data_IF_415787637456
#
_entry.id   IF_415787637456
#
_cell.length_a   1.000
_cell.length_b   1.000
_cell.length_c   1.000
_cell.angle_alpha   90.00
_cell.angle_beta   90.00
_cell.angle_gamma   90.00
#
_symmetry.space_group_name_H-M   'P 1'
#
loop_
_entity.id
_entity.type
_entity.pdbx_description
1 polymer ?
#
# COMPACT_ATOMS: atom_id res chain seq x y z
N UNK A 1 -31.49 -21.50 35.99
CA UNK A 1 -31.68 -20.06 35.76
C UNK A 1 -30.45 -19.85 36.69
N UNK A 2 -29.41 -18.94 35.88
CA UNK A 2 -28.29 -18.50 36.00
C UNK A 2 -27.64 -17.81 34.74
N UNK A 3 -28.65 -16.26 34.93
CA UNK A 3 -28.14 -15.78 33.39
C UNK A 3 -25.92 -15.49 33.81
N UNK A 4 -25.64 -15.79 32.70
CA UNK A 4 -23.85 -15.10 32.87
C UNK A 4 -23.76 -14.76 31.30
N UNK A 5 -24.26 -13.83 31.99
CA UNK A 5 -24.47 -12.29 30.40
C UNK A 5 -22.79 -12.28 29.83
N UNK A 6 -22.09 -13.12 29.47
CA UNK A 6 -20.69 -13.23 29.08
C UNK A 6 -20.74 -12.47 27.77
N UNK A 7 -20.12 -11.35 28.10
CA UNK A 7 -20.03 -10.12 26.89
C UNK A 7 -18.68 -10.42 25.72
N UNK A 8 -18.75 -11.73 24.99
CA UNK A 8 -17.91 -12.28 24.17
C UNK A 8 -18.30 -12.08 22.84
N UNK A 9 -19.53 -11.17 22.13
CA UNK A 9 -19.96 -11.08 20.91
C UNK A 9 -19.67 -10.00 20.12
N UNK A 10 -18.36 -9.35 19.97
CA UNK A 10 -17.98 -8.20 19.25
C UNK A 10 -16.90 -8.38 18.68
N UNK A 11 -16.58 -9.74 17.94
CA UNK A 11 -15.55 -9.57 16.75
C UNK A 11 -15.73 -10.47 15.53
N UNK A 12 -16.96 -10.90 15.39
CA UNK A 12 -17.24 -12.00 14.48
C UNK A 12 -18.33 -11.37 13.88
N UNK A 13 -18.69 -10.56 13.46
CA UNK A 13 -19.43 -10.11 12.27
C UNK A 13 -19.41 -8.93 11.68
N UNK A 14 -18.63 -9.02 10.63
CA UNK A 14 -18.44 -7.96 9.06
C UNK A 14 -17.36 -7.00 9.44
N UNK A 15 -15.86 -7.87 9.14
CA UNK A 15 -14.98 -7.35 8.03
C UNK A 15 -15.87 -7.64 6.54
N UNK A 16 -16.98 -6.06 6.42
CA UNK A 16 -16.85 -5.95 5.06
C UNK A 16 -15.82 -6.16 4.33
N UNK A 17 -15.57 -7.14 3.10
CA UNK A 17 -15.00 -6.68 1.82
C UNK A 17 -14.70 -5.75 1.84
N UNK A 18 -13.49 -4.61 1.74
CA UNK A 18 -13.15 -3.99 1.65
C UNK A 18 -13.23 -3.42 -0.28
N UNK A 19 -14.93 -3.82 -0.32
CA UNK A 19 -14.87 -3.34 -2.05
C UNK A 19 -16.61 -3.09 -1.60
N UNK A 20 -16.48 -1.36 -1.70
CA UNK A 20 -17.69 -0.91 -1.48
C UNK A 20 -18.20 0.01 -0.81
N UNK A 21 -17.77 1.05 0.16
CA UNK A 21 -18.65 2.01 0.40
C UNK A 21 -17.50 3.32 0.58
N UNK A 22 -17.18 3.80 -0.05
CA UNK A 22 -16.74 5.54 -0.35
C UNK A 22 -16.04 5.01 -1.87
N UNK A 23 -17.02 5.44 -2.97
CA UNK A 23 -16.32 5.18 -4.27
C UNK A 23 -16.05 6.72 -4.85
N UNK A 24 -15.06 7.68 -3.52
CA UNK A 24 -14.97 8.68 -4.37
C UNK A 24 -13.64 8.45 -4.94
N UNK A 25 -13.43 8.59 -5.86
CA UNK A 25 -12.09 8.65 -6.73
C UNK A 25 -11.04 8.97 -5.53
N UNK A 26 -9.94 8.10 -5.68
CA UNK A 26 -9.26 8.86 -4.66
C UNK A 26 -7.31 8.49 -5.69
N UNK A 27 -6.81 9.81 -5.20
CA UNK A 27 -5.97 10.26 -6.22
C UNK A 27 -4.56 9.04 -5.19
N UNK A 28 -3.55 8.49 -6.02
CA UNK A 28 -2.51 8.10 -5.37
C UNK A 28 -1.70 9.47 -4.42
N UNK A 29 -0.71 8.93 -3.51
CA UNK A 29 0.13 9.81 -3.19
C UNK A 29 1.24 10.37 -3.85
N UNK A 30 2.01 9.49 -5.10
CA UNK A 30 2.37 9.65 -6.20
C UNK A 30 2.01 10.81 -7.27
N UNK A 31 0.84 11.02 -7.18
CA UNK A 31 -0.09 11.73 -8.33
C UNK A 31 -0.55 12.73 -7.53
N UNK A 32 -1.29 12.83 -6.24
CA UNK A 32 -1.33 14.14 -5.53
C UNK A 32 -0.65 15.31 -5.91
N UNK A 33 -0.88 16.91 -6.28
CA UNK A 33 -0.77 18.04 -5.90
C UNK A 33 -0.20 18.39 -7.20
N UNK A 34 0.13 17.69 -8.13
CA UNK A 34 1.08 17.99 -9.40
C UNK A 34 0.75 16.52 -10.52
N UNK A 35 0.88 17.42 -11.95
CA UNK A 35 1.07 16.48 -12.66
C UNK A 35 2.49 15.62 -12.93
N UNK A 36 2.38 14.64 -13.43
CA UNK A 36 3.67 13.69 -13.92
C UNK A 36 4.28 13.72 -14.66
N UNK A 37 5.18 14.21 -15.21
CA UNK A 37 5.76 14.26 -16.23
C UNK A 37 7.51 13.61 -16.41
N UNK A 38 7.65 13.22 -15.76
CA UNK A 38 8.96 12.43 -15.27
C UNK A 38 8.89 11.76 -14.37
N UNK A 39 9.42 10.43 -14.43
CA UNK A 39 9.76 9.89 -13.16
C UNK A 39 9.93 10.25 -11.76
N UNK A 40 10.35 11.25 -11.91
CA UNK A 40 11.26 12.06 -10.88
C UNK A 40 10.06 13.03 -10.26
N UNK A 41 9.14 13.21 -10.87
CA UNK A 41 7.54 13.72 -10.53
C UNK A 41 7.05 12.67 -9.53
N UNK A 42 6.99 12.03 -9.31
CA UNK A 42 6.20 11.30 -8.61
C UNK A 42 6.98 10.92 -7.33
N UNK A 43 8.34 10.86 -6.76
CA UNK A 43 8.73 11.01 -5.95
C UNK A 43 8.54 12.11 -5.12
N UNK A 44 8.59 13.44 -6.04
CA UNK A 44 8.34 15.11 -5.48
C UNK A 44 7.28 15.02 -5.29
N UNK A 45 6.16 14.09 -5.38
CA UNK A 45 4.87 14.29 -4.88
C UNK A 45 4.86 13.49 -3.78
N UNK A 46 5.31 12.05 -3.66
CA UNK A 46 5.49 11.33 -2.56
C UNK A 46 5.97 12.20 -1.24
N UNK A 47 6.96 13.13 -1.55
CA UNK A 47 7.70 13.88 -0.36
C UNK A 47 6.83 14.80 0.10
N UNK A 48 6.12 15.67 -0.84
CA UNK A 48 5.69 16.61 -0.82
C UNK A 48 4.19 16.60 0.13
N UNK A 49 3.80 15.07 0.00
CA UNK A 49 2.70 14.51 0.31
C UNK A 49 2.76 13.42 1.63
N UNK A 50 4.27 13.36 1.73
CA UNK A 50 4.42 12.47 2.96
C UNK A 50 3.97 13.32 4.35
N UNK A 51 4.11 14.53 4.54
CA UNK A 51 3.56 15.20 5.75
C UNK A 51 2.42 15.68 6.01
N UNK A 52 1.24 14.65 4.91
CA UNK A 52 -0.04 14.86 5.18
C UNK A 52 -0.16 13.58 6.11
N UNK A 53 0.53 12.69 6.69
CA UNK A 53 0.34 11.60 7.04
C UNK A 53 0.12 11.79 8.54
N UNK A 54 -0.51 11.67 9.77
CA UNK A 54 -0.52 12.31 10.68
C UNK A 54 0.51 11.76 11.81
N UNK A 55 1.02 10.45 11.71
CA UNK A 55 2.23 9.42 11.45
C UNK A 55 3.44 9.85 11.10
N UNK A 56 3.68 10.56 10.49
CA UNK A 56 4.52 10.92 9.12
C UNK A 56 6.16 10.30 9.94
N UNK A 57 6.01 11.37 11.00
CA UNK A 57 7.79 11.31 12.04
C UNK A 57 7.97 10.00 12.10
N UNK A 58 7.26 9.12 12.32
CA UNK A 58 7.56 7.46 12.70
C UNK A 58 8.92 7.05 11.39
N UNK A 59 8.43 7.59 10.05
CA UNK A 59 8.96 7.10 8.91
C UNK A 59 9.56 8.40 8.35
N UNK A 60 11.16 8.09 7.69
CA UNK A 60 12.09 9.02 7.15
C UNK A 60 12.15 8.51 5.90
N UNK A 61 11.67 9.12 4.51
CA UNK A 61 12.23 8.72 3.14
C UNK A 61 13.75 9.05 2.72
N UNK A 62 14.42 8.41 2.90
CA UNK A 62 15.72 8.99 2.44
C UNK A 62 16.16 8.99 1.72
N UNK A 63 15.90 8.59 0.11
CA UNK A 63 16.27 8.54 -1.02
C UNK A 63 15.19 7.88 -1.96
N UNK A 64 15.28 8.29 -3.21
CA UNK A 64 14.57 7.80 -4.16
C UNK A 64 15.13 7.69 -5.68
N UNK A 65 16.05 6.64 -5.82
CA UNK A 65 16.57 6.06 -6.89
C UNK A 65 16.66 5.02 -8.00
N UNK A 66 16.88 5.46 -9.18
CA UNK A 66 16.75 4.82 -10.01
C UNK A 66 17.74 3.20 -9.81
N UNK A 67 17.11 1.66 -9.84
CA UNK A 67 17.01 0.78 -9.66
C UNK A 67 17.80 -0.11 -11.22
N UNK A 68 16.67 -0.15 -11.73
CA UNK A 68 17.11 -0.78 -12.98
C UNK A 68 15.98 -0.47 -14.02
N UNK A 69 15.74 -1.36 -15.55
CA UNK A 69 14.93 -1.22 -16.38
C UNK A 69 14.45 -2.64 -16.79
N UNK A 70 13.35 -3.12 -16.66
CA UNK A 70 12.44 -4.15 -16.76
C UNK A 70 13.21 -4.42 -18.65
N UNK A 71 13.84 -5.77 -18.85
CA UNK A 71 14.62 -5.90 -19.81
C UNK A 71 13.97 -7.37 -20.66
N UNK A 72 13.37 -8.24 -19.69
CA UNK A 72 12.64 -8.97 -20.03
C UNK A 72 11.89 -9.74 -18.95
N UNK A 73 10.77 -11.01 -19.58
CA UNK A 73 9.81 -10.78 -19.39
C UNK A 73 10.09 -11.81 -17.94
N UNK A 74 11.37 -12.42 -17.59
CA UNK A 74 12.06 -13.51 -16.57
C UNK A 74 11.98 -12.29 -15.38
N UNK A 75 12.64 -11.02 -15.75
CA UNK A 75 13.09 -9.87 -14.32
C UNK A 75 11.56 -9.33 -14.15
N UNK A 76 10.06 -9.43 -14.74
CA UNK A 76 9.15 -9.18 -14.48
C UNK A 76 8.45 -10.27 -13.61
N UNK A 77 8.73 -11.39 -13.97
CA UNK A 77 8.30 -12.62 -13.40
C UNK A 77 8.93 -12.98 -11.93
N UNK A 78 10.26 -12.60 -12.06
CA UNK A 78 11.12 -12.41 -10.73
C UNK A 78 10.54 -11.03 -9.60
N UNK A 79 10.25 -10.35 -9.79
CA UNK A 79 9.78 -9.12 -9.25
C UNK A 79 8.30 -9.54 -8.61
N UNK A 80 7.68 -9.70 -10.03
CA UNK A 80 6.09 -10.11 -9.15
C UNK A 80 6.02 -11.20 -8.19
N UNK A 81 7.33 -12.61 -8.38
CA UNK A 81 7.15 -13.03 -7.29
C UNK A 81 7.92 -12.73 -6.12
N UNK A 82 8.46 -11.74 -6.12
CA UNK A 82 8.88 -11.24 -4.93
C UNK A 82 7.99 -10.23 -4.11
N UNK A 83 7.28 -9.67 -4.73
CA UNK A 83 6.31 -8.72 -4.15
C UNK A 83 4.91 -9.53 -4.17
N UNK A 84 5.17 -10.24 -4.39
CA UNK A 84 4.09 -11.12 -3.76
C UNK A 84 3.95 -12.21 -3.17
N UNK A 85 4.56 -11.77 -1.72
CA UNK A 85 4.80 -12.64 -0.77
C UNK A 85 4.04 -11.99 0.66
N UNK A 86 4.03 -13.23 1.43
CA UNK A 86 3.33 -13.24 2.76
C UNK A 86 3.93 -11.82 3.18
N UNK A 87 5.62 -12.11 3.75
CA UNK A 87 6.65 -10.86 4.20
C UNK A 87 6.60 -9.82 3.67
N UNK A 88 6.04 -9.48 2.46
CA UNK A 88 6.36 -8.47 1.41
C UNK A 88 5.66 -7.11 2.56
N UNK A 89 5.94 -5.93 2.99
CA UNK A 89 5.53 -5.29 3.98
C UNK A 89 4.59 -4.11 2.73
N UNK A 90 3.66 -3.57 3.74
CA UNK A 90 2.67 -2.77 3.06
C UNK A 90 2.37 -1.56 4.30
N UNK A 91 1.41 -0.87 3.89
CA UNK A 91 0.84 0.39 4.87
C UNK A 91 -0.23 0.02 4.74
N UNK A 92 -1.27 -0.64 5.58
CA UNK A 92 -2.45 -0.72 6.07
C UNK A 92 -2.79 1.06 6.64
N UNK A 93 -3.86 1.47 5.79
CA UNK A 93 -4.12 2.85 5.96
C UNK A 93 -5.52 3.34 6.58
N UNK A 94 -5.13 3.31 7.79
CA UNK A 94 -6.69 3.54 8.41
C UNK A 94 -7.27 5.59 8.14
N UNK A 95 -8.56 5.54 7.66
CA UNK A 95 -8.55 7.49 7.52
C UNK A 95 -9.85 7.60 8.89
N UNK A 96 -9.63 8.58 9.33
CA UNK A 96 -10.76 9.65 9.76
C UNK A 96 -11.03 10.39 9.28
N UNK A 97 -12.76 10.54 8.68
CA UNK A 97 -13.34 11.72 8.06
C UNK A 97 -14.01 12.30 9.23
N UNK A 98 -14.24 13.56 8.77
CA UNK A 98 -15.28 14.52 9.37
C UNK A 98 -16.04 15.50 8.44
N UNK A 99 -16.44 15.69 8.37
CA UNK A 99 -17.92 17.09 7.58
C UNK A 99 -18.12 18.78 8.57
N UNK A 100 -17.61 19.32 8.68
CA UNK A 100 -17.92 20.76 9.50
C UNK A 100 -18.15 21.77 8.43
N UNK A 101 -18.93 22.20 8.49
CA UNK A 101 -19.78 23.51 7.90
C UNK A 101 -19.37 22.78 5.74
N UNK A 102 -20.13 21.72 5.75
CA UNK A 102 -19.74 21.80 4.74
C UNK A 102 -18.36 21.04 4.04
N UNK A 103 -17.47 21.47 5.03
CA UNK A 103 -15.97 21.08 4.21
C UNK A 103 -15.55 19.86 5.28
N UNK A 104 -14.99 19.10 3.83
CA UNK A 104 -14.68 17.46 4.36
C UNK A 104 -12.92 17.84 4.93
N UNK A 105 -12.74 16.95 5.84
CA UNK A 105 -11.43 17.38 6.17
C UNK A 105 -11.08 15.10 6.70
N UNK A 106 -9.96 14.71 6.17
CA UNK A 106 -9.38 13.33 6.40
C UNK A 106 -8.19 13.53 7.15
N UNK A 107 -7.97 12.49 8.00
CA UNK A 107 -6.92 12.05 9.06
C UNK A 107 -6.18 11.30 8.46
N UNK A 108 -4.83 10.82 7.96
CA UNK A 108 -4.29 9.60 7.30
C UNK A 108 -3.96 8.56 8.59
N UNK A 109 -3.72 7.43 8.53
CA UNK A 109 -2.75 7.12 9.49
C UNK A 109 -1.95 5.94 9.15
N UNK A 110 -0.89 5.25 8.87
CA UNK A 110 -0.56 4.54 8.40
C UNK A 110 0.27 3.59 9.21
N UNK A 111 -0.01 2.41 9.19
CA UNK A 111 0.78 1.28 9.91
C UNK A 111 1.49 0.20 8.83
N UNK A 112 2.56 0.29 9.22
CA UNK A 112 3.62 -0.75 8.41
C UNK A 112 3.34 -2.35 9.16
N UNK A 113 2.83 -2.92 8.44
CA UNK A 113 2.50 -4.69 8.36
C UNK A 113 2.40 -5.41 7.48
N UNK A 114 3.13 -6.48 7.42
CA UNK A 114 2.88 -7.90 6.60
C UNK A 114 1.68 -8.77 6.36
N UNK A 115 0.91 -9.45 5.81
CA UNK A 115 0.11 -10.63 5.42
C UNK A 115 0.46 -11.61 6.57
N UNK A 116 2.02 -11.96 6.28
CA UNK A 116 2.61 -12.75 7.51
C UNK A 116 1.92 -12.32 8.66
N UNK A 117 2.99 -11.36 9.30
CA UNK A 117 2.47 -10.67 10.46
C UNK A 117 0.55 -10.49 11.03
N UNK A 118 0.06 -10.54 9.76
CA UNK A 118 -1.65 -10.31 9.92
C UNK A 118 -2.01 -11.97 10.49
N UNK A 119 -1.54 -12.92 10.02
CA UNK A 119 -1.50 -14.35 10.25
C UNK A 119 -1.50 -14.77 11.44
N UNK A 120 0.30 -14.01 11.74
CA UNK A 120 0.59 -14.35 13.22
C UNK A 120 -0.10 -13.85 14.09
N UNK A 121 -0.62 -12.12 13.80
CA UNK A 121 -1.44 -11.46 14.87
C UNK A 121 -2.82 -12.17 15.50
N UNK A 122 -3.19 -13.13 14.04
CA UNK A 122 -4.86 -13.45 14.55
C UNK A 122 -5.38 -14.50 15.60
N UNK A 123 -6.28 -14.61 16.32
CA UNK A 123 -6.35 -15.64 17.08
C UNK A 123 -7.05 -16.77 17.23
N UNK A 124 -7.54 -16.66 15.82
CA UNK A 124 -8.56 -18.16 15.59
C UNK A 124 -8.60 -18.11 13.66
N UNK A 125 -8.48 -19.10 13.60
CA UNK A 125 -8.53 -19.57 12.03
C UNK A 125 -7.07 -19.28 11.18
N UNK A 126 -5.94 -18.98 11.73
CA UNK A 126 -4.95 -18.59 11.36
C UNK A 126 -4.81 -19.12 9.89
N UNK A 127 -4.84 -21.07 9.66
CA UNK A 127 -4.68 -21.52 8.39
C UNK A 127 -5.72 -20.82 7.12
N UNK A 128 -7.13 -20.58 7.59
CA UNK A 128 -8.05 -19.70 6.85
C UNK A 128 -7.59 -18.42 6.15
N UNK A 129 -7.08 -17.61 7.23
CA UNK A 129 -6.67 -16.16 6.96
C UNK A 129 -5.18 -16.59 6.20
N UNK A 130 -4.39 -17.21 6.41
CA UNK A 130 -3.40 -17.62 5.46
C UNK A 130 -3.87 -17.80 3.66
N UNK A 131 -4.42 -18.55 3.81
CA UNK A 131 -4.86 -19.28 2.36
C UNK A 131 -5.74 -18.21 1.48
N UNK A 132 -6.64 -17.24 2.44
CA UNK A 132 -7.11 -15.94 1.37
C UNK A 132 -6.36 -14.96 1.35
N UNK A 133 -5.21 -14.39 1.98
CA UNK A 133 -3.82 -13.78 2.00
C UNK A 133 -3.29 -14.78 0.57
N UNK A 134 -2.45 -15.59 0.26
CA UNK A 134 -2.15 -16.58 -0.36
C UNK A 134 -3.03 -16.60 -1.58
N UNK A 135 -4.36 -16.50 -1.92
CA UNK A 135 -5.46 -16.38 -3.01
C UNK A 135 -5.40 -14.86 -3.39
N UNK A 136 -5.40 -13.83 -2.71
CA UNK A 136 -4.69 -12.25 -2.66
C UNK A 136 -3.61 -11.91 -3.43
N UNK A 137 -2.88 -12.72 -2.73
CA UNK A 137 -0.72 -12.56 -3.28
C UNK A 137 -1.01 -13.30 -5.21
N UNK A 138 -1.33 -14.60 -4.84
CA UNK A 138 -1.81 -14.81 -7.00
C UNK A 138 -2.74 -14.09 -7.37
N UNK A 139 -3.44 -12.82 -7.17
CA UNK A 139 -3.84 -12.45 -7.81
C UNK A 139 -3.11 -11.14 -8.20
N UNK A 140 -2.54 -10.67 -7.04
CA UNK A 140 -1.60 -9.57 -7.09
C UNK A 140 -0.53 -10.21 -8.14
N UNK A 141 0.36 -11.08 -8.21
CA UNK A 141 1.40 -11.67 -8.93
C UNK A 141 1.00 -11.46 -9.96
N UNK A 142 -0.27 -11.88 -10.77
CA UNK A 142 -1.27 -11.79 -12.23
C UNK A 142 -1.59 -10.05 -12.84
N UNK A 143 -1.69 -9.90 -12.05
CA UNK A 143 -2.08 -8.44 -12.17
C UNK A 143 -1.04 -7.42 -12.60
N UNK A 144 0.92 -8.00 -11.66
CA UNK A 144 1.83 -7.27 -11.92
C UNK A 144 2.77 -7.86 -12.95
N UNK A 145 2.12 -9.26 -13.39
CA UNK A 145 3.20 -9.73 -14.83
C UNK A 145 1.90 -9.49 -15.71
N UNK A 146 0.75 -9.11 -16.27
CA UNK A 146 0.07 -8.42 -16.89
C UNK A 146 -0.02 -7.26 -17.34
N UNK A 147 0.78 -5.99 -16.18
CA UNK A 147 0.45 -4.65 -15.75
C UNK A 147 1.71 -4.38 -16.90
N UNK A 148 3.24 -4.82 -15.97
CA UNK A 148 4.18 -4.24 -16.11
C UNK A 148 4.81 -4.93 -17.64
N UNK A 149 5.96 -4.16 -18.49
CA UNK A 149 5.90 -4.13 -19.56
C UNK A 149 7.57 -4.45 -19.50
N UNK A 150 8.19 -4.59 -20.73
CA UNK A 150 9.60 -4.36 -20.71
C UNK A 150 9.94 -2.84 -21.22
N UNK A 151 10.88 -2.66 -20.78
CA UNK A 151 10.99 -0.92 -20.70
C UNK A 151 10.80 -0.14 -19.06
N UNK A 152 9.79 -0.69 -18.65
CA UNK A 152 9.45 -0.15 -17.01
C UNK A 152 10.46 0.17 -16.36
N UNK A 153 10.24 1.24 -15.69
CA UNK A 153 11.82 1.40 -14.33
C UNK A 153 11.56 0.85 -13.63
N UNK A 154 12.05 0.13 -12.52
CA UNK A 154 12.23 0.11 -11.54
C UNK A 154 13.02 1.36 -10.58
N UNK A 155 12.08 1.87 -9.46
CA UNK A 155 13.17 2.89 -8.49
C UNK A 155 12.87 2.25 -7.08
N UNK A 156 14.04 2.29 -6.11
CA UNK A 156 14.15 1.76 -5.13
C UNK A 156 13.82 3.50 -4.32
N UNK A 157 13.01 3.12 -3.27
CA UNK A 157 12.86 4.04 -2.52
C UNK A 157 13.33 3.34 -0.87
N UNK A 158 14.28 4.38 -0.91
CA UNK A 158 15.08 3.69 0.74
C UNK A 158 14.28 4.65 1.53
N UNK A 159 14.10 4.29 2.98
CA UNK A 159 13.46 4.81 4.18
C UNK A 159 13.82 4.30 5.58
N UNK A 160 13.75 4.87 6.70
CA UNK A 160 13.68 4.75 8.06
C UNK A 160 12.53 4.24 9.01
N UNK A 161 12.64 3.32 9.33
CA UNK A 161 11.28 2.61 10.43
C UNK A 161 11.74 2.59 11.80
N UNK A 162 11.31 3.31 12.59
CA UNK A 162 11.99 2.93 14.19
C UNK A 162 13.52 2.68 13.84
N UNK A 163 14.30 3.57 13.51
CA UNK A 163 15.79 3.29 13.46
C UNK A 163 16.04 2.19 12.29
N UNK A 164 15.30 1.68 11.87
CA UNK A 164 16.04 1.10 11.09
C UNK A 164 16.17 1.00 9.33
N UNK A 165 16.89 1.27 8.26
CA UNK A 165 16.92 1.54 7.14
C UNK A 165 16.09 0.25 6.24
N UNK A 166 14.95 0.67 5.19
CA UNK A 166 14.42 -0.37 4.84
C UNK A 166 14.48 0.02 3.04
N UNK A 167 14.14 -0.98 2.25
CA UNK A 167 13.59 -0.21 0.97
C UNK A 167 12.89 -0.89 0.29
N UNK A 168 11.71 -0.31 -0.76
CA UNK A 168 10.51 0.15 -1.21
C UNK A 168 10.92 -0.17 -2.53
N UNK A 169 10.25 -0.86 -3.68
CA UNK A 169 11.14 -1.00 -5.09
C UNK A 169 9.58 -0.49 -5.75
N UNK A 170 9.29 -0.11 -6.14
CA UNK A 170 8.97 0.58 -7.22
C UNK A 170 8.52 0.70 -8.76
N UNK A 171 7.53 -0.09 -9.38
CA UNK A 171 7.54 0.08 -11.12
C UNK A 171 7.15 1.36 -11.43
N UNK A 172 7.58 2.09 -11.97
CA UNK A 172 7.10 2.94 -13.00
C UNK A 172 6.78 2.93 -14.75
N UNK A 173 5.73 3.22 -14.80
CA UNK A 173 5.49 3.27 -16.65
C UNK A 173 6.71 4.02 -17.11
N UNK A 174 7.21 2.94 -18.44
CA UNK A 174 8.01 3.86 -19.59
C UNK A 174 6.96 4.96 -20.79
N UNK A 175 5.33 4.31 -20.38
CA UNK A 175 4.94 5.40 -21.40
C UNK A 175 4.04 6.53 -21.12
N UNK A 176 3.79 6.09 -19.33
CA UNK A 176 3.71 7.58 -18.85
C UNK A 176 4.03 8.22 -17.63
N UNK A 177 5.39 7.80 -17.19
CA UNK A 177 6.03 8.03 -16.07
C UNK A 177 5.82 7.56 -14.92
N UNK A 178 4.06 7.47 -14.96
CA UNK A 178 3.49 7.04 -13.56
C UNK A 178 4.00 5.23 -13.00
N UNK A 179 4.13 5.47 -11.20
CA UNK A 179 3.85 4.42 -10.62
C UNK A 179 2.49 3.53 -10.95
N UNK A 180 2.93 2.53 -11.62
CA UNK A 180 2.32 1.47 -11.58
C UNK A 180 2.30 0.46 -10.64
N UNK A 181 2.99 -0.07 -10.11
CA UNK A 181 3.22 -1.19 -8.92
C UNK A 181 3.88 -0.20 -8.09
N UNK A 182 3.42 0.15 -6.42
CA UNK A 182 4.06 -0.23 -5.57
C UNK A 182 3.07 -0.59 -4.21
N UNK A 183 3.98 -1.33 -3.30
CA UNK A 183 3.47 -2.16 -2.50
C UNK A 183 2.98 -1.48 -1.44
N UNK A 184 4.39 -0.80 -0.79
CA UNK A 184 4.29 0.35 0.18
C UNK A 184 3.40 1.05 0.61
N UNK A 185 3.55 2.16 -0.44
CA UNK A 185 3.26 3.62 -0.70
C UNK A 185 2.11 3.48 -1.57
N UNK A 186 1.55 2.61 -2.65
CA UNK A 186 0.80 3.08 -3.18
C UNK A 186 -0.95 2.62 -2.41
N UNK A 187 -0.77 1.84 -1.34
CA UNK A 187 -2.32 2.10 -0.45
C UNK A 187 -2.53 3.19 0.16
N UNK A 188 -1.72 4.26 0.10
CA UNK A 188 -1.49 5.81 0.75
C UNK A 188 -2.31 6.62 -0.65
N UNK A 189 -3.16 7.10 -0.47
CA UNK A 189 -4.40 7.65 -1.57
C UNK A 189 -5.19 9.13 -0.74
N UNK A 190 -5.30 9.99 -1.41
CA UNK A 190 -6.10 11.20 -1.12
C UNK A 190 -7.65 11.30 -1.78
N UNK A 191 -8.29 11.71 -1.04
CA UNK A 191 -9.85 11.49 -1.44
C UNK A 191 -9.85 12.77 -2.75
N UNK A 192 -9.87 12.69 -3.98
CA UNK A 192 -10.08 13.39 -5.09
C UNK A 192 -11.19 14.96 -4.63
N UNK A 193 -10.81 16.16 -4.59
CA UNK A 193 -11.20 17.31 -4.16
C UNK A 193 -12.53 17.64 -5.36
#
# INVERSE_FOLDING_TARGET
MRFILSLFLLFLIGQPIVWGQNSMARTSIFEEGGEVKSFKDNFKNLKANWERIINHADFEIISCDYAYTFKNKKQITKYAKEHSRLETPFFAMNIQASVKDGKWSEKIFVRLTSFAQMVEDATENKEGIRDDHLYHLGLRKAEIENKVKIGDRVYAIRYKVNGKEQVDYVVCSAENYKVICSYLFNSVSFRKG
#
